data_IF_768920018744
#
_entry.id   IF_768920018744
#
_cell.length_a   1.000
_cell.length_b   1.000
_cell.length_c   1.000
_cell.angle_alpha   90.00
_cell.angle_beta   90.00
_cell.angle_gamma   90.00
#
_symmetry.space_group_name_H-M   'P 1'
#
loop_
_entity.id
_entity.type
_entity.pdbx_description
1 polymer ?
#
# COMPACT_ATOMS: atom_id res chain seq x y z
N UNK A 1 8.24 18.45 17.93
CA UNK A 1 7.96 16.85 17.73
C UNK A 1 9.64 15.92 17.73
N UNK A 2 9.53 14.87 18.25
CA UNK A 2 10.46 13.89 17.97
C UNK A 2 11.32 14.24 16.80
N UNK A 3 12.57 13.98 16.58
CA UNK A 3 13.27 13.45 15.28
C UNK A 3 12.73 12.27 14.49
N UNK A 4 12.64 12.01 13.53
CA UNK A 4 12.17 11.29 12.45
C UNK A 4 13.20 10.21 12.85
N UNK A 5 14.09 10.08 13.26
CA UNK A 5 15.24 8.91 13.28
C UNK A 5 15.00 8.36 15.13
N UNK A 6 14.63 9.28 16.10
CA UNK A 6 13.83 8.92 16.94
C UNK A 6 12.63 8.29 16.87
N UNK A 7 11.61 8.43 15.98
CA UNK A 7 10.46 8.26 15.90
C UNK A 7 10.78 6.84 15.14
N UNK A 8 11.53 6.90 14.25
CA UNK A 8 11.78 5.37 13.62
C UNK A 8 11.88 4.47 14.28
N UNK A 9 13.21 4.38 15.09
CA UNK A 9 13.66 3.45 16.06
C UNK A 9 12.53 3.16 17.55
N UNK A 10 11.85 4.07 18.16
CA UNK A 10 10.51 3.82 18.89
C UNK A 10 10.26 2.82 17.76
N UNK A 11 9.37 2.87 16.77
CA UNK A 11 8.54 1.86 15.81
C UNK A 11 8.85 0.91 15.75
N UNK A 12 10.46 0.80 15.14
CA UNK A 12 10.89 -0.33 15.00
C UNK A 12 11.42 -1.26 16.07
N UNK A 13 11.50 -0.52 17.07
CA UNK A 13 11.64 -1.75 18.35
C UNK A 13 10.10 -1.96 18.85
N UNK A 14 8.96 -1.85 18.87
CA UNK A 14 7.56 -2.20 18.82
C UNK A 14 7.53 -2.84 17.81
N UNK A 15 7.59 -2.53 16.92
CA UNK A 15 7.23 -3.82 15.50
C UNK A 15 8.13 -4.71 15.86
N UNK A 16 9.66 -5.14 15.82
CA UNK A 16 10.25 -5.98 16.47
C UNK A 16 9.67 -6.94 17.75
N UNK A 17 9.52 -5.91 18.91
CA UNK A 17 8.66 -6.19 20.23
C UNK A 17 7.44 -7.59 20.02
N UNK A 18 6.67 -6.80 18.99
CA UNK A 18 5.72 -7.33 18.58
C UNK A 18 5.21 -8.48 17.55
N UNK A 19 6.73 -8.70 16.70
CA UNK A 19 6.51 -9.26 15.46
C UNK A 19 5.28 -10.49 15.51
N UNK A 20 5.92 -11.43 16.37
CA UNK A 20 5.26 -12.48 16.39
C UNK A 20 3.22 -12.59 16.16
N UNK A 21 3.05 -11.44 16.90
CA UNK A 21 1.32 -11.24 16.40
C UNK A 21 1.19 -10.50 15.14
N UNK A 22 2.11 -10.45 13.87
CA UNK A 22 1.99 -9.47 12.58
C UNK A 22 2.47 -9.99 11.59
N UNK A 23 3.62 -11.33 12.16
CA UNK A 23 4.47 -11.40 10.60
C UNK A 23 3.94 -12.84 10.93
N UNK A 24 2.61 -13.59 11.32
CA UNK A 24 2.27 -14.96 11.52
C UNK A 24 1.32 -14.91 9.84
N UNK A 25 1.53 -16.16 9.08
CA UNK A 25 0.53 -16.12 8.45
C UNK A 25 -1.04 -16.98 8.23
N UNK A 26 -1.84 -16.00 9.04
CA UNK A 26 -2.91 -16.47 8.85
C UNK A 26 -3.29 -17.63 8.30
N UNK A 27 -3.28 -17.58 6.75
CA UNK A 27 -3.56 -18.86 6.34
C UNK A 27 -3.00 -20.30 7.02
N UNK A 28 -1.79 -20.13 7.08
CA UNK A 28 -0.92 -21.35 7.40
C UNK A 28 -1.30 -21.80 9.08
N UNK A 29 -2.03 -20.98 9.62
CA UNK A 29 -2.22 -21.54 11.26
C UNK A 29 -2.99 -22.46 10.92
N UNK A 30 -3.54 -23.58 12.07
CA UNK A 30 -4.47 -24.51 12.46
C UNK A 30 -4.88 -24.30 13.77
N UNK A 31 -4.48 -23.50 14.60
CA UNK A 31 -4.87 -22.79 15.75
C UNK A 31 -4.17 -21.25 15.93
N UNK A 32 -5.06 -20.75 17.07
CA UNK A 32 -4.86 -19.64 17.42
C UNK A 32 -3.37 -19.67 17.68
N UNK A 33 -2.41 -18.59 16.81
CA UNK A 33 -0.65 -18.69 17.65
C UNK A 33 -0.15 -17.93 18.75
N UNK A 34 -1.58 -17.45 19.27
CA UNK A 34 -1.14 -16.83 20.56
C UNK A 34 -2.12 -17.39 22.05
N UNK A 35 -1.63 -18.27 22.65
CA UNK A 35 -2.30 -18.58 23.63
C UNK A 35 -3.23 -17.86 24.92
N UNK A 36 -2.26 -16.46 24.83
CA UNK A 36 -2.81 -15.28 26.07
C UNK A 36 -3.98 -14.87 25.45
N UNK A 37 -4.66 -14.94 23.90
CA UNK A 37 -5.34 -14.41 23.16
C UNK A 37 -6.36 -15.25 22.71
N UNK A 38 -6.50 -16.56 22.86
CA UNK A 38 -7.33 -17.78 22.43
C UNK A 38 -8.98 -17.26 22.64
N UNK A 39 -8.72 -17.10 24.44
CA UNK A 39 -10.13 -17.27 25.08
C UNK A 39 -10.78 -15.71 24.33
N UNK A 40 -10.01 -14.91 24.41
CA UNK A 40 -10.69 -13.64 23.68
C UNK A 40 -10.99 -13.64 22.30
N UNK A 41 -10.08 -14.08 21.92
CA UNK A 41 -10.85 -14.27 20.32
C UNK A 41 -11.85 -15.55 19.64
N UNK A 42 -12.04 -16.40 20.39
CA UNK A 42 -12.89 -17.20 20.57
C UNK A 42 -14.66 -16.65 21.19
N UNK A 43 -14.69 -15.92 22.17
CA UNK A 43 -15.74 -14.98 22.27
C UNK A 43 -16.12 -14.04 21.50
N UNK A 44 -15.63 -13.52 20.77
CA UNK A 44 -15.55 -12.78 19.75
C UNK A 44 -16.96 -12.90 18.85
N UNK A 45 -18.27 -12.96 18.47
CA UNK A 45 -19.02 -13.43 17.76
C UNK A 45 -18.57 -12.85 15.74
N UNK A 46 -18.61 -13.20 15.19
CA UNK A 46 -18.33 -13.03 13.72
C UNK A 46 -18.97 -10.93 13.38
N UNK A 47 -20.18 -11.08 13.77
CA UNK A 47 -20.20 -9.42 13.68
C UNK A 47 -19.49 -8.39 14.51
N UNK A 48 -19.08 -9.11 15.35
CA UNK A 48 -17.98 -8.76 16.66
C UNK A 48 -16.46 -8.14 15.93
N UNK A 49 -16.04 -8.98 15.01
CA UNK A 49 -14.60 -9.14 14.29
C UNK A 49 -14.90 -8.08 13.25
N UNK A 50 -15.55 -8.11 12.35
CA UNK A 50 -16.04 -7.45 10.99
C UNK A 50 -16.40 -6.14 11.63
N UNK A 51 -17.28 -5.38 13.29
CA UNK A 51 -17.26 -4.07 13.24
C UNK A 51 -15.75 -3.54 13.89
N UNK A 52 -15.45 -4.19 14.61
CA UNK A 52 -13.59 -3.64 15.32
C UNK A 52 -12.44 -4.14 13.91
N UNK A 53 -12.55 -4.56 13.06
CA UNK A 53 -11.73 -4.68 11.46
C UNK A 53 -12.10 -3.16 10.77
N UNK A 54 -13.30 -3.03 11.06
CA UNK A 54 -13.65 -1.45 10.69
C UNK A 54 -13.33 -0.13 11.42
N UNK A 55 -12.98 -0.08 12.58
CA UNK A 55 -12.59 0.42 13.11
C UNK A 55 -11.67 0.77 14.07
N UNK A 56 -10.34 0.97 13.54
CA UNK A 56 -8.95 0.74 14.21
C UNK A 56 -8.49 0.97 15.79
N UNK A 57 -9.38 2.64 15.98
CA UNK A 57 -9.02 3.16 17.09
C UNK A 57 -9.87 1.78 18.21
N UNK A 58 -10.94 1.16 17.74
CA UNK A 58 -11.40 0.64 18.74
C UNK A 58 -10.99 -0.88 18.71
N UNK A 59 -10.38 -1.24 18.28
CA UNK A 59 -9.52 -2.35 17.68
C UNK A 59 -8.47 -2.43 18.89
N UNK A 60 -7.49 -1.29 18.83
CA UNK A 60 -6.13 -0.97 19.19
C UNK A 60 -7.11 -1.12 20.84
N UNK A 61 -8.30 -0.18 21.19
CA UNK A 61 -8.88 -0.26 22.72
C UNK A 61 -8.89 -1.64 22.95
N UNK A 62 -9.48 -2.42 22.47
CA UNK A 62 -10.59 -3.99 22.46
C UNK A 62 -8.96 -4.44 23.00
N UNK A 63 -7.82 -4.98 22.45
CA UNK A 63 -6.67 -5.50 22.94
C UNK A 63 -5.66 -4.85 23.64
N UNK A 64 -5.84 -3.80 24.13
CA UNK A 64 -5.07 -3.12 24.76
C UNK A 64 -4.62 -3.68 25.95
N UNK A 65 -5.63 -4.06 26.61
CA UNK A 65 -5.89 -5.16 27.79
C UNK A 65 -4.83 -6.18 27.51
N UNK A 66 -4.38 -6.72 26.54
CA UNK A 66 -3.40 -7.73 26.14
C UNK A 66 -2.83 -7.58 25.69
N UNK A 67 -2.03 -7.14 24.92
CA UNK A 67 -0.59 -6.62 24.27
C UNK A 67 -0.90 -4.68 25.09
N UNK A 68 0.51 -4.89 25.90
CA UNK A 68 0.49 -3.29 26.75
C UNK A 68 1.55 -2.58 25.17
N UNK A 69 2.11 -3.27 24.38
CA UNK A 69 2.80 -2.13 23.74
C UNK A 69 1.53 -1.71 22.77
N UNK A 70 0.21 -1.83 22.57
CA UNK A 70 -0.22 -1.52 21.55
C UNK A 70 -0.92 -0.19 22.30
N UNK A 71 -0.69 0.42 23.54
CA UNK A 71 -0.69 1.19 23.88
C UNK A 71 0.33 2.83 23.48
N UNK A 72 1.38 2.47 22.42
CA UNK A 72 2.13 3.19 22.62
C UNK A 72 1.83 3.44 20.68
N UNK A 73 0.62 2.99 20.32
CA UNK A 73 0.60 3.15 18.74
C UNK A 73 0.33 4.40 17.83
N UNK A 74 -0.99 4.87 18.83
CA UNK A 74 -1.58 5.65 18.21
C UNK A 74 -0.59 7.00 18.63
N UNK A 75 0.30 7.35 19.49
CA UNK A 75 1.23 7.83 19.57
C UNK A 75 2.36 7.95 17.89
N UNK A 76 2.84 6.93 18.17
CA UNK A 76 4.11 6.58 17.26
C UNK A 76 3.46 6.49 15.49
N UNK A 77 2.08 6.19 15.28
CA UNK A 77 1.62 6.33 14.41
C UNK A 77 0.09 7.39 13.92
N UNK A 78 0.38 8.31 14.81
CA UNK A 78 -0.17 9.42 14.33
C UNK A 78 0.81 10.62 13.83
N UNK A 79 -0.04 11.32 12.41
CA UNK A 79 0.77 12.35 11.65
C UNK A 79 0.02 13.79 11.87
N UNK A 80 0.53 14.88 11.33
CA UNK A 80 -0.12 16.09 11.54
C UNK A 80 -0.55 15.99 10.02
N UNK A 81 -2.02 16.07 9.84
CA UNK A 81 -2.64 16.58 9.07
C UNK A 81 -2.09 17.49 8.25
N UNK A 82 -2.14 17.40 6.81
CA UNK A 82 -1.95 18.53 5.71
C UNK A 82 -2.93 19.65 6.09
N UNK A 83 -2.81 21.22 6.71
CA UNK A 83 -3.57 22.27 6.26
C UNK A 83 -4.44 22.26 5.36
N UNK A 84 -5.28 21.79 5.47
CA UNK A 84 -6.31 21.88 3.66
C UNK A 84 -7.05 23.31 3.74
N UNK A 85 -6.12 23.77 2.40
CA UNK A 85 -7.14 24.69 1.95
C UNK A 85 -8.62 24.39 1.47
N UNK A 86 -9.70 24.74 1.55
CA UNK A 86 -10.61 23.89 0.97
C UNK A 86 -10.64 23.70 -0.29
N UNK A 87 -10.53 22.46 -1.10
CA UNK A 87 -10.78 22.05 -2.13
C UNK A 87 -11.41 23.24 -3.18
N UNK A 88 -10.59 23.88 -3.80
CA UNK A 88 -11.07 24.46 -4.90
C UNK A 88 -11.76 24.18 -6.21
N UNK A 89 -12.80 24.52 -6.33
CA UNK A 89 -13.69 23.98 -7.00
C UNK A 89 -12.96 23.76 -8.74
N UNK A 90 -13.01 22.47 -9.30
CA UNK A 90 -12.27 22.27 -10.40
C UNK A 90 -12.73 22.60 -11.85
N UNK A 91 -12.76 23.21 -12.53
CA UNK A 91 -13.47 23.39 -13.57
C UNK A 91 -13.97 21.23 -14.73
N UNK A 92 -14.96 21.64 -14.83
CA UNK A 92 -15.40 20.39 -15.03
C UNK A 92 -14.85 19.81 -16.13
N UNK A 93 -14.09 20.61 -17.51
CA UNK A 93 -12.93 20.09 -18.71
C UNK A 93 -12.24 19.20 -17.66
N UNK A 94 -11.39 19.33 -16.82
CA UNK A 94 -10.22 18.91 -15.94
C UNK A 94 -10.70 17.74 -14.98
N UNK A 95 -11.56 18.20 -15.06
CA UNK A 95 -12.04 16.79 -14.12
C UNK A 95 -12.38 15.62 -14.80
N UNK A 96 -12.75 15.69 -16.40
CA UNK A 96 -13.65 15.18 -17.27
C UNK A 96 -12.44 13.70 -17.44
N UNK A 97 -12.92 12.65 -17.58
CA UNK A 97 -12.49 11.48 -17.79
C UNK A 97 -11.83 10.59 -16.00
N UNK A 98 -11.94 11.64 -15.19
CA UNK A 98 -11.41 11.11 -13.55
C UNK A 98 -12.94 10.85 -13.10
N UNK A 99 -13.07 10.16 -12.47
CA UNK A 99 -14.46 9.34 -11.72
C UNK A 99 -14.23 9.28 -10.34
N UNK A 100 -15.18 9.64 -9.63
CA UNK A 100 -15.44 9.82 -7.92
C UNK A 100 -14.29 9.92 -7.32
N UNK A 101 -13.80 9.16 -6.32
CA UNK A 101 -12.52 9.57 -5.15
C UNK A 101 -11.34 9.16 -5.89
N UNK A 102 -11.26 8.40 -7.35
CA UNK A 102 -10.04 9.25 -7.65
C UNK A 102 -9.54 10.69 -7.76
N UNK A 103 -10.61 11.06 -8.39
CA UNK A 103 -10.53 12.83 -8.78
C UNK A 103 -10.05 13.15 -7.06
N UNK A 104 -10.82 12.96 -6.20
CA UNK A 104 -11.05 13.54 -4.65
C UNK A 104 -9.38 12.93 -4.22
N UNK A 105 -8.73 11.92 -4.41
CA UNK A 105 -7.98 11.89 -3.92
C UNK A 105 -6.78 12.77 -4.55
N UNK A 106 -6.59 12.90 -5.59
CA UNK A 106 -5.67 13.54 -6.72
C UNK A 106 -5.34 15.22 -6.38
N UNK A 107 -7.23 15.43 -6.29
CA UNK A 107 -7.50 16.77 -5.79
C UNK A 107 -6.66 17.63 -4.15
N UNK A 108 -7.01 16.21 -3.32
CA UNK A 108 -6.19 16.62 -1.79
C UNK A 108 -5.01 16.33 -2.16
N UNK A 109 -4.57 15.54 -2.70
CA UNK A 109 -2.79 15.32 -2.91
C UNK A 109 -1.95 16.63 -3.30
N UNK A 110 -2.77 17.09 -4.61
CA UNK A 110 -2.50 18.50 -5.39
C UNK A 110 -2.22 19.69 -4.12
N UNK A 111 -3.64 20.10 -3.56
CA UNK A 111 -3.92 21.22 -2.47
C UNK A 111 -3.06 20.71 -1.18
N UNK A 112 -2.44 19.44 -0.68
CA UNK A 112 -1.50 19.65 0.49
C UNK A 112 -0.02 19.70 -0.31
N UNK A 113 0.05 19.87 -0.96
CA UNK A 113 1.75 20.22 -1.71
C UNK A 113 1.69 21.62 -1.02
N UNK A 114 3.17 22.19 -0.98
CA UNK A 114 3.69 23.33 -0.76
C UNK A 114 3.80 23.79 -1.88
N UNK A 115 3.35 25.22 -2.23
CA UNK A 115 2.83 26.14 -3.50
C UNK A 115 4.41 25.76 -4.26
N UNK A 116 4.26 25.65 -5.85
CA UNK A 116 5.13 25.74 -6.72
C UNK A 116 5.88 26.73 -6.75
N UNK A 117 7.36 27.23 -6.98
CA UNK A 117 7.65 28.61 -7.43
C UNK A 117 7.47 29.34 -8.88
N UNK A 118 7.33 30.36 -9.05
CA UNK A 118 7.12 30.71 -10.34
C UNK A 118 7.93 30.71 -11.43
N UNK A 119 7.63 30.17 -12.41
CA UNK A 119 8.35 29.88 -13.40
C UNK A 119 9.55 28.26 -13.34
N UNK A 120 9.12 27.43 -12.04
CA UNK A 120 9.28 25.76 -11.68
C UNK A 120 8.65 25.12 -12.70
N UNK A 121 9.33 24.12 -12.71
CA UNK A 121 9.23 22.68 -13.74
C UNK A 121 9.22 21.61 -12.90
N UNK A 122 7.76 21.05 -13.44
CA UNK A 122 7.23 19.59 -12.57
C UNK A 122 7.78 18.13 -13.18
N UNK A 123 8.25 17.19 -12.22
CA UNK A 123 8.09 16.33 -13.16
C UNK A 123 7.25 14.60 -12.40
N UNK A 124 6.27 14.48 -13.13
CA UNK A 124 5.01 13.72 -12.79
C UNK A 124 5.85 11.97 -13.27
N UNK A 125 5.90 11.47 -12.12
CA UNK A 125 6.40 9.75 -12.33
C UNK A 125 5.43 9.15 -12.48
N UNK A 126 5.43 8.26 -12.99
CA UNK A 126 4.22 6.97 -12.99
C UNK A 126 2.87 7.59 -13.63
N UNK A 127 3.10 8.27 -14.71
CA UNK A 127 2.16 9.70 -14.85
C UNK A 127 0.61 8.89 -15.18
N UNK A 128 0.65 7.31 -15.97
CA UNK A 128 -0.45 7.18 -17.03
C UNK A 128 -1.12 7.85 -17.68
N UNK A 129 -2.01 8.29 -17.81
CA UNK A 129 -2.67 9.64 -18.28
C UNK A 129 -2.73 10.84 -18.63
N UNK A 130 -1.50 11.13 -17.31
CA UNK A 130 -1.17 12.46 -16.77
C UNK A 130 -2.63 13.30 -15.87
N UNK A 131 -3.11 12.44 -15.31
CA UNK A 131 -4.24 12.91 -14.51
C UNK A 131 -3.80 13.86 -13.12
N UNK A 132 -2.96 13.47 -13.00
CA UNK A 132 -2.17 14.37 -11.38
C UNK A 132 -1.35 15.57 -12.91
N UNK A 133 -0.49 15.67 -13.58
CA UNK A 133 0.13 16.19 -14.25
C UNK A 133 -0.35 17.64 -14.72
N UNK A 134 -1.87 17.06 -15.05
CA UNK A 134 -2.88 18.32 -15.66
C UNK A 134 -3.86 19.27 -14.48
N UNK A 135 -3.49 18.29 -12.79
CA UNK A 135 -3.95 19.00 -12.10
C UNK A 135 -2.98 20.49 -11.63
N UNK A 136 -1.74 19.94 -11.62
CA UNK A 136 -0.57 20.64 -10.90
C UNK A 136 0.20 21.34 -12.58
N UNK A 137 -0.18 21.32 -13.52
CA UNK A 137 0.06 22.60 -14.65
C UNK A 137 -1.21 22.98 -14.11
N UNK A 138 -2.37 23.00 -14.04
CA UNK A 138 -3.64 24.34 -14.12
C UNK A 138 -3.75 25.02 -12.66
N UNK A 139 -3.39 24.12 -11.73
CA UNK A 139 -3.69 25.09 -10.34
C UNK A 139 -2.38 25.71 -10.30
N UNK A 140 -1.06 25.04 -10.54
CA UNK A 140 0.16 25.89 -9.99
C UNK A 140 1.16 26.58 -11.04
N UNK A 141 0.33 26.44 -12.48
CA UNK A 141 0.68 27.28 -13.55
C UNK A 141 2.16 27.23 -14.04
N UNK A 142 2.72 25.41 -13.67
CA UNK A 142 3.74 25.31 -14.29
C UNK A 142 3.69 24.38 -15.55
N UNK A 143 4.30 23.82 -15.73
CA UNK A 143 5.32 23.24 -17.09
C UNK A 143 5.40 21.54 -16.36
N UNK A 144 4.97 20.58 -16.68
CA UNK A 144 5.30 19.57 -16.41
C UNK A 144 5.66 18.01 -17.24
N UNK A 145 6.75 17.48 -16.97
CA UNK A 145 7.41 16.58 -17.78
C UNK A 145 6.42 15.03 -16.81
N UNK A 146 5.81 14.35 -17.60
CA UNK A 146 5.28 13.73 -17.25
C UNK A 146 5.73 12.06 -17.88
N UNK A 147 6.14 10.68 -17.05
CA UNK A 147 7.18 9.92 -17.70
C UNK A 147 6.07 8.57 -17.38
N UNK A 148 6.10 7.75 -18.22
CA UNK A 148 5.06 6.58 -18.45
C UNK A 148 5.86 5.47 -19.31
N UNK A 149 5.40 4.38 -19.24
CA UNK A 149 5.94 2.83 -19.63
C UNK A 149 5.12 2.81 -20.78
N UNK A 150 3.80 2.85 -20.86
CA UNK A 150 3.11 2.47 -21.80
C UNK A 150 2.79 3.85 -23.12
N UNK A 151 3.54 3.45 -24.51
CA UNK A 151 3.21 4.50 -25.09
C UNK A 151 1.65 4.82 -25.41
N UNK A 152 1.12 3.86 -25.65
CA UNK A 152 -0.27 4.62 -25.82
C UNK A 152 -0.96 5.80 -24.63
N UNK A 153 -0.77 5.12 -23.59
CA UNK A 153 -0.76 6.36 -22.77
C UNK A 153 -0.51 7.62 -22.63
N UNK A 154 0.93 7.87 -23.19
CA UNK A 154 1.46 8.76 -23.48
C UNK A 154 0.62 9.69 -24.19
N UNK A 155 0.75 8.95 -25.51
CA UNK A 155 -0.26 9.62 -26.77
C UNK A 155 -1.47 10.22 -26.69
N UNK A 156 -2.22 8.90 -25.29
CA UNK A 156 -3.67 9.91 -25.04
C UNK A 156 -3.15 11.38 -24.20
N UNK A 157 -2.08 11.13 -23.63
CA UNK A 157 -2.12 11.97 -22.35
C UNK A 157 -1.61 13.37 -23.00
N UNK A 158 -0.91 13.34 -24.16
CA UNK A 158 -0.50 14.26 -25.14
C UNK A 158 -1.80 15.10 -25.97
N UNK A 159 -2.64 14.94 -26.14
CA UNK A 159 -3.73 14.72 -26.90
C UNK A 159 -4.77 15.65 -26.20
N UNK A 160 -4.43 14.95 -24.87
CA UNK A 160 -5.99 15.68 -23.83
C UNK A 160 -4.62 17.22 -23.19
N UNK A 161 -3.56 16.59 -23.13
CA UNK A 161 -3.32 17.89 -22.78
C UNK A 161 -3.33 19.29 -23.91
N UNK A 162 -2.53 19.04 -25.35
CA UNK A 162 -2.71 19.64 -26.30
C UNK A 162 -4.31 20.61 -26.17
N UNK A 163 -5.64 19.55 -26.09
CA UNK A 163 -7.15 19.85 -26.31
C UNK A 163 -7.22 21.06 -25.20
N UNK A 164 -6.50 20.69 -24.00
CA UNK A 164 -6.43 21.30 -22.61
C UNK A 164 -5.49 22.76 -22.76
N UNK A 165 -4.66 23.11 -23.81
CA UNK A 165 -3.66 24.14 -23.75
C UNK A 165 -3.31 23.81 -22.32
N UNK A 166 -3.06 22.69 -21.96
CA UNK A 166 -1.60 22.42 -20.81
C UNK A 166 -0.32 22.33 -21.30
N UNK A 167 0.99 22.95 -20.02
CA UNK A 167 2.22 22.60 -21.15
C UNK A 167 2.42 21.30 -20.63
N UNK A 168 2.46 20.21 -20.76
CA UNK A 168 2.36 18.87 -20.53
C UNK A 168 3.09 17.99 -21.36
N UNK A 169 4.41 17.64 -21.26
CA UNK A 169 5.21 16.72 -22.29
C UNK A 169 5.04 15.09 -22.09
N UNK A 170 5.18 14.29 -22.83
CA UNK A 170 5.07 13.00 -21.95
C UNK A 170 6.46 12.26 -22.31
N UNK A 171 7.02 11.27 -21.88
CA UNK A 171 8.15 10.75 -21.98
C UNK A 171 8.05 9.06 -21.56
N UNK A 172 7.94 8.59 -22.79
CA UNK A 172 8.25 7.14 -23.11
C UNK A 172 9.12 6.42 -22.25
N UNK A 173 9.24 5.42 -21.10
CA UNK A 173 10.44 4.81 -20.78
C UNK A 173 9.82 4.20 -19.57
N UNK A 174 10.83 2.85 -18.83
CA UNK A 174 10.68 1.89 -17.97
C UNK A 174 11.38 2.36 -16.83
N UNK A 175 10.93 3.44 -15.89
CA UNK A 175 11.69 4.11 -14.89
C UNK A 175 12.54 2.99 -13.76
N UNK A 176 12.13 1.85 -14.06
CA UNK A 176 13.12 0.78 -13.20
C UNK A 176 14.27 0.88 -13.77
N UNK A 177 14.45 0.90 -15.60
CA UNK A 177 15.43 0.24 -16.03
C UNK A 177 16.25 1.71 -16.76
N UNK A 178 15.58 2.67 -17.26
CA UNK A 178 16.26 3.85 -18.06
C UNK A 178 16.63 5.00 -17.47
N UNK A 179 17.69 5.47 -17.83
CA UNK A 179 17.81 6.96 -17.06
C UNK A 179 17.49 8.15 -17.39
N UNK A 180 16.44 8.61 -16.45
CA UNK A 180 16.27 9.85 -16.55
C UNK A 180 16.38 10.85 -16.04
N UNK A 181 18.28 10.90 -15.53
CA UNK A 181 18.81 11.51 -15.13
C UNK A 181 18.54 13.45 -15.56
N UNK A 182 18.63 13.41 -17.39
CA UNK A 182 19.24 14.25 -17.79
C UNK A 182 17.55 14.88 -17.80
N UNK A 183 16.25 14.43 -17.63
CA UNK A 183 15.33 14.93 -17.79
C UNK A 183 14.76 15.60 -16.07
N UNK A 184 15.19 14.70 -15.08
CA UNK A 184 15.17 15.04 -13.59
C UNK A 184 15.93 16.49 -13.13
N UNK A 185 17.12 16.75 -14.13
CA UNK A 185 18.32 17.59 -13.88
C UNK A 185 17.42 19.23 -14.09
N UNK A 186 16.57 19.23 -15.11
CA UNK A 186 15.69 20.20 -15.73
C UNK A 186 14.27 20.42 -14.75
N UNK A 187 14.24 19.90 -13.95
CA UNK A 187 12.92 19.55 -12.84
C UNK A 187 13.16 20.09 -11.57
N UNK A 188 12.25 21.19 -11.21
CA UNK A 188 12.79 21.71 -9.72
C UNK A 188 11.94 20.75 -9.10
N UNK A 189 10.73 19.93 -9.32
CA UNK A 189 10.09 19.39 -8.29
C UNK A 189 9.69 17.68 -8.63
N UNK A 190 9.94 17.18 -8.28
CA UNK A 190 9.75 15.46 -8.66
C UNK A 190 8.86 15.07 -7.83
N UNK A 191 7.61 14.49 -8.34
CA UNK A 191 6.30 14.57 -8.11
C UNK A 191 5.51 12.57 -8.17
N UNK A 192 5.09 11.67 -7.39
CA UNK A 192 4.32 10.96 -7.79
C UNK A 192 3.51 10.38 -6.36
N UNK A 193 2.06 9.95 -7.03
CA UNK A 193 0.70 9.63 -5.92
C UNK A 193 0.97 8.02 -6.03
N UNK A 194 1.24 7.26 -7.81
CA UNK A 194 0.83 5.98 -7.52
C UNK A 194 1.66 4.91 -7.94
N UNK A 195 3.07 5.70 -8.04
CA UNK A 195 4.20 5.30 -7.88
C UNK A 195 4.35 3.92 -7.14
N UNK A 196 4.44 2.81 -7.43
CA UNK A 196 3.90 1.59 -6.67
C UNK A 196 5.67 0.85 -6.18
N UNK A 197 5.65 0.53 -5.26
CA UNK A 197 7.35 -0.43 -4.39
C UNK A 197 8.71 0.33 -5.07
N UNK A 198 9.16 -0.47 -6.11
CA UNK A 198 10.25 -0.23 -6.24
C UNK A 198 10.16 0.95 -7.72
N UNK A 199 8.82 1.45 -7.88
CA UNK A 199 8.63 2.88 -8.74
C UNK A 199 8.81 4.24 -8.29
N UNK A 200 8.14 4.35 -6.76
CA UNK A 200 8.77 5.53 -5.89
C UNK A 200 10.27 5.11 -5.50
N UNK A 201 10.64 4.32 -4.83
CA UNK A 201 12.11 4.05 -4.85
C UNK A 201 12.87 4.55 -5.49
N UNK A 202 12.97 4.18 -7.00
CA UNK A 202 13.56 4.40 -8.17
C UNK A 202 13.72 5.86 -8.38
N UNK A 203 12.25 6.75 -8.18
CA UNK A 203 12.41 8.35 -8.22
C UNK A 203 13.32 8.72 -7.29
N UNK A 204 12.90 8.17 -6.36
CA UNK A 204 13.84 9.00 -4.67
C UNK A 204 15.41 8.67 -4.81
N UNK A 205 16.01 7.42 -5.67
CA UNK A 205 17.21 7.37 -6.09
C UNK A 205 17.66 8.70 -7.10
N UNK A 206 16.90 8.38 -7.85
CA UNK A 206 17.67 9.50 -9.40
C UNK A 206 17.19 10.73 -8.79
N UNK A 207 16.27 11.59 -8.29
CA UNK A 207 16.31 12.47 -7.93
C UNK A 207 16.86 13.09 -6.52
N UNK A 208 17.67 12.34 -5.52
CA UNK A 208 18.70 12.85 -4.86
C UNK A 208 19.82 12.31 -5.09
N UNK A 209 20.29 11.56 -6.41
CA UNK A 209 21.53 12.23 -7.37
C UNK A 209 21.86 13.01 -8.28
N UNK A 210 20.26 13.41 -8.39
CA UNK A 210 20.46 14.80 -9.54
C UNK A 210 20.04 15.78 -8.48
N UNK A 211 19.80 15.36 -7.03
CA UNK A 211 19.96 16.80 -6.48
C UNK A 211 18.73 17.88 -6.34
N UNK A 212 17.24 17.20 -6.60
CA UNK A 212 16.33 17.82 -7.18
C UNK A 212 15.57 18.17 -5.76
N UNK A 213 15.36 19.89 -5.76
CA UNK A 213 15.25 20.90 -5.09
C UNK A 213 14.22 20.09 -3.99
N UNK A 214 13.18 19.89 -4.78
CA UNK A 214 11.87 19.43 -4.23
C UNK A 214 11.28 17.80 -4.16
N UNK A 215 10.99 17.27 -3.49
CA UNK A 215 9.87 16.13 -3.68
C UNK A 215 9.14 15.66 -3.38
N UNK A 216 7.97 15.24 -3.61
CA UNK A 216 6.47 14.98 -3.05
C UNK A 216 5.86 13.83 -3.49
N UNK A 217 5.83 12.81 -2.58
CA UNK A 217 5.41 11.55 -3.04
C UNK A 217 4.47 10.72 -2.31
N UNK A 218 3.49 10.44 -2.42
CA UNK A 218 2.60 9.45 -1.62
C UNK A 218 2.93 7.71 -2.17
N UNK A 219 3.53 6.87 -1.02
CA UNK A 219 3.87 5.79 -1.34
C UNK A 219 2.47 4.70 -1.05
N UNK A 220 2.06 4.47 -2.25
CA UNK A 220 0.13 3.55 -2.44
C UNK A 220 1.02 1.84 -1.83
N UNK A 221 1.39 0.97 -3.00
CA UNK A 221 2.29 -0.29 -2.26
C UNK A 221 3.03 -0.96 -2.88
N UNK A 222 3.52 -1.30 -1.58
CA UNK A 222 4.99 -1.71 -0.71
C UNK A 222 5.66 -2.45 -1.29
N UNK A 223 4.54 -4.00 -1.65
CA UNK A 223 5.11 -5.16 -2.37
C UNK A 223 5.74 -5.69 -3.83
N UNK A 224 5.45 -4.46 -4.17
CA UNK A 224 5.67 -5.30 -5.72
C UNK A 224 6.92 -4.45 -6.64
N UNK A 225 7.10 -4.73 -7.68
CA UNK A 225 8.60 -4.35 -8.20
C UNK A 225 9.53 -4.19 -7.08
N UNK A 226 9.53 -5.29 -6.29
CA UNK A 226 10.71 -5.59 -5.16
C UNK A 226 11.95 -6.65 -5.83
N UNK A 227 13.06 -6.80 -5.51
CA UNK A 227 13.49 -7.74 -6.13
C UNK A 227 14.17 -8.47 -4.32
N UNK A 228 13.77 -9.71 -5.15
CA UNK A 228 13.41 -10.88 -4.25
C UNK A 228 12.84 -10.88 -3.12
N UNK A 229 12.66 -12.21 -2.05
CA UNK A 229 11.76 -12.40 -1.07
C UNK A 229 11.24 -11.07 0.29
N UNK A 230 12.17 -10.19 0.21
CA UNK A 230 12.34 -9.41 1.27
C UNK A 230 12.28 -7.85 0.69
N UNK A 231 11.52 -7.03 2.03
CA UNK A 231 11.64 -5.53 1.59
C UNK A 231 13.37 -5.32 1.42
N UNK A 232 13.84 -4.11 0.32
CA UNK A 232 15.17 -3.56 0.23
C UNK A 232 15.05 -2.27 1.37
N UNK A 233 15.55 -1.76 2.53
CA UNK A 233 15.50 -1.07 3.16
C UNK A 233 16.34 0.34 2.01
N UNK A 234 16.11 1.39 2.16
CA UNK A 234 16.52 2.91 1.39
C UNK A 234 17.40 3.27 2.76
N UNK A 235 17.14 3.83 3.72
CA UNK A 235 18.00 4.25 4.74
C UNK A 235 19.05 3.48 5.20
N UNK A 236 19.98 3.76 5.62
CA UNK A 236 20.99 3.45 6.53
C UNK A 236 20.17 2.71 8.09
N UNK A 237 19.31 3.44 8.86
CA UNK A 237 18.44 3.12 10.01
C UNK A 237 17.87 1.82 9.51
N UNK A 238 17.31 1.93 8.82
CA UNK A 238 16.31 0.21 8.10
C UNK A 238 17.11 -0.69 7.89
N UNK A 239 18.07 -0.37 7.44
CA UNK A 239 19.24 -1.56 6.39
C UNK A 239 19.96 -2.30 7.98
N UNK A 240 20.50 -1.30 9.01
CA UNK A 240 20.99 -1.86 10.55
C UNK A 240 19.75 -2.74 11.23
N UNK A 241 18.10 -2.48 10.95
CA UNK A 241 17.00 -3.02 11.46
C UNK A 241 17.14 -4.47 11.73
N UNK A 242 16.51 -5.51 12.62
CA UNK A 242 16.38 -6.96 12.72
C UNK A 242 15.26 -6.79 12.20
N UNK A 243 14.32 -6.59 11.63
CA UNK A 243 12.90 -6.55 10.39
C UNK A 243 13.37 -7.02 9.62
N UNK A 244 12.60 -7.92 8.90
CA UNK A 244 12.86 -8.52 7.88
C UNK A 244 11.72 -8.72 7.26
N UNK A 245 10.98 -7.55 6.44
CA UNK A 245 9.68 -7.53 6.00
C UNK A 245 9.29 -8.51 4.79
N UNK A 246 8.56 -9.40 4.39
CA UNK A 246 8.69 -10.59 3.35
C UNK A 246 7.58 -9.15 3.05
N UNK A 247 7.16 -10.09 1.52
CA UNK A 247 6.11 -9.82 0.86
C UNK A 247 4.87 -10.02 1.09
N UNK A 248 4.54 -10.60 2.03
CA UNK A 248 2.98 -11.01 3.20
C UNK A 248 3.13 -9.78 3.84
N UNK A 249 4.04 -9.40 4.45
CA UNK A 249 4.27 -8.60 5.41
C UNK A 249 3.53 -6.75 4.93
N UNK A 250 4.67 -6.71 3.71
CA UNK A 250 4.24 -5.50 3.05
C UNK A 250 2.83 -5.69 2.70
N UNK A 251 2.05 -6.92 2.28
CA UNK A 251 0.84 -6.77 2.24
C UNK A 251 -0.02 -6.71 3.20
N UNK A 252 0.07 -7.05 4.03
CA UNK A 252 -0.41 -6.32 5.73
C UNK A 252 -0.73 -4.91 5.84
N UNK A 253 0.93 -4.47 5.34
CA UNK A 253 0.14 -2.70 5.32
C UNK A 253 -0.93 -2.21 4.60
N UNK A 254 -1.09 -2.91 3.78
CA UNK A 254 -2.32 -2.56 2.42
C UNK A 254 -3.73 -3.12 2.69
N UNK A 255 -3.80 -3.84 3.72
CA UNK A 255 -5.00 -4.85 3.97
C UNK A 255 -6.72 -4.42 4.57
N UNK A 256 -6.31 -2.75 4.80
CA UNK A 256 -7.34 -1.74 4.97
C UNK A 256 -8.35 -1.47 4.07
N UNK A 257 -9.87 -2.34 3.76
CA UNK A 257 -10.46 -2.31 2.90
C UNK A 257 -11.53 -1.06 2.90
N UNK A 258 -11.34 0.30 3.54
CA UNK A 258 -12.85 1.38 3.72
C UNK A 258 -12.73 1.75 2.41
N UNK A 259 -12.49 1.34 0.99
CA UNK A 259 -12.59 1.45 -0.08
C UNK A 259 -13.03 0.73 -0.59
N UNK A 260 -13.05 -0.45 -0.66
CA UNK A 260 -13.39 -1.72 -1.90
C UNK A 260 -15.23 -1.74 -1.93
N UNK A 261 -15.67 -1.75 -3.22
CA UNK A 261 -17.16 -1.83 -3.41
C UNK A 261 -17.77 -3.23 -2.88
N UNK A 262 -18.90 -3.41 -2.36
CA UNK A 262 -19.47 -4.28 -1.85
C UNK A 262 -19.66 -5.87 -2.58
N UNK A 263 -19.33 -5.88 -3.93
CA UNK A 263 -19.61 -6.73 -4.70
C UNK A 263 -18.00 -7.82 -4.69
N UNK A 264 -17.01 -6.55 -4.75
CA UNK A 264 -15.75 -7.22 -4.93
C UNK A 264 -15.46 -7.51 -3.30
N UNK A 265 -15.76 -7.07 -2.34
CA UNK A 265 -15.75 -7.72 -0.85
C UNK A 265 -16.42 -9.20 -0.90
N UNK A 266 -17.40 -9.31 -1.63
CA UNK A 266 -18.05 -10.63 -1.52
C UNK A 266 -17.37 -11.77 -2.86
N UNK A 267 -16.59 -11.32 -3.38
CA UNK A 267 -15.67 -12.32 -4.28
C UNK A 267 -14.43 -12.44 -3.55
N UNK A 268 -13.73 -11.76 -3.21
CA UNK A 268 -12.35 -11.86 -2.01
C UNK A 268 -13.28 -12.76 -0.78
N UNK A 269 -14.31 -12.37 -0.13
CA UNK A 269 -14.58 -13.92 0.56
C UNK A 269 -14.88 -15.14 0.40
N UNK A 270 -15.89 -15.17 -0.93
CA UNK A 270 -15.69 -16.19 -1.72
C UNK A 270 -13.86 -17.13 -2.08
N UNK A 271 -13.11 -16.19 -2.53
CA UNK A 271 -11.91 -16.49 -2.84
C UNK A 271 -11.05 -17.14 -1.70
N UNK A 272 -11.22 -16.08 -0.64
CA UNK A 272 -10.60 -17.01 0.89
C UNK A 272 -10.93 -18.11 1.29
N UNK A 273 -12.59 -18.23 0.68
CA UNK A 273 -12.90 -19.60 1.57
C UNK A 273 -12.88 -20.59 0.90
N UNK A 274 -12.86 -20.68 -0.59
CA UNK A 274 -12.21 -21.78 -1.22
C UNK A 274 -10.94 -21.83 -1.34
N UNK A 275 -9.73 -20.69 -0.91
CA UNK A 275 -8.26 -21.42 -0.63
C UNK A 275 -8.42 -22.19 -0.01
N UNK A 276 -9.22 -21.62 1.20
CA UNK A 276 -9.06 -22.31 2.45
C UNK A 276 -9.90 -24.08 2.98
N UNK A 277 -10.66 -23.88 1.77
CA UNK A 277 -11.57 -25.46 2.13
C UNK A 277 -9.94 -26.25 0.66
N UNK A 278 -9.86 -25.50 -0.42
CA UNK A 278 -8.94 -26.24 -1.28
C UNK A 278 -7.58 -26.86 0.03
N UNK A 279 -6.88 -25.91 0.37
CA UNK A 279 -5.88 -26.02 1.33
C UNK A 279 -6.18 -27.59 2.34
N UNK A 280 -7.50 -27.32 2.85
CA UNK A 280 -7.88 -28.82 3.55
C UNK A 280 -7.44 -29.83 2.94
N UNK A 281 -8.35 -29.78 1.76
CA UNK A 281 -8.17 -31.26 1.12
C UNK A 281 -7.30 -31.73 1.08
N UNK A 282 -6.12 -30.71 0.31
CA UNK A 282 -4.87 -31.01 0.23
C UNK A 282 -3.91 -31.48 1.38
N UNK A 283 -4.41 -31.00 2.35
CA UNK A 283 -3.66 -31.59 3.77
C UNK A 283 -4.09 -32.89 3.73
N UNK A 284 -5.00 -33.20 3.83
CA UNK A 284 -5.90 -34.62 4.25
C UNK A 284 -5.58 -35.72 3.35
N UNK A 285 -5.50 -35.25 2.30
CA UNK A 285 -5.65 -36.37 0.69
C UNK A 285 -4.39 -36.38 0.60
N UNK A 286 -3.04 -35.57 0.75
CA UNK A 286 -1.93 -35.58 0.13
C UNK A 286 -1.22 -36.27 1.85
N UNK A 287 -1.76 -35.76 2.70
CA UNK A 287 -0.96 -35.75 4.53
C UNK A 287 -0.02 -34.37 4.00
N UNK A 288 -0.18 -33.57 3.64
CA UNK A 288 0.69 -32.24 3.97
C UNK A 288 0.47 -31.51 5.20
N UNK A 289 1.40 -31.00 6.12
CA UNK A 289 1.55 -30.74 7.42
C UNK A 289 1.51 -28.50 6.48
N UNK A 290 2.11 -28.81 5.89
CA UNK A 290 2.38 -26.59 5.05
C UNK A 290 1.13 -26.74 4.33
N UNK A 291 0.99 -25.63 4.47
CA UNK A 291 0.02 -24.28 3.63
C UNK A 291 0.63 -24.44 2.10
N UNK A 292 -0.52 -24.76 1.03
CA UNK A 292 0.05 -24.99 -0.45
C UNK A 292 -0.74 -23.42 -1.20
N UNK A 293 -0.05 -22.99 -1.32
CA UNK A 293 -0.15 -21.62 -2.12
C UNK A 293 -0.93 -21.87 -3.53
N UNK A 294 -1.91 -21.62 -3.63
CA UNK A 294 -2.59 -21.64 -5.46
C UNK A 294 -1.89 -20.32 -5.80
N UNK A 295 -1.77 -20.20 -7.58
CA UNK A 295 -1.53 -18.70 -8.15
C UNK A 295 -2.31 -17.95 -7.25
N UNK A 296 -2.54 -16.83 -8.94
CA UNK A 296 -3.66 -15.95 -9.29
C UNK A 296 -4.15 -15.91 -10.34
N UNK A 297 -5.91 -16.43 -9.61
CA UNK A 297 -6.81 -16.87 -10.73
C UNK A 297 -7.94 -15.68 -11.18
N UNK A 298 -8.42 -15.20 -12.12
CA UNK A 298 -9.27 -15.03 -13.01
C UNK A 298 -10.28 -14.84 -12.04
N UNK A 299 -11.23 -13.77 -12.05
CA UNK A 299 -12.12 -13.63 -10.80
C UNK A 299 -13.58 -14.24 -11.17
N UNK A 300 -13.54 -14.54 -12.49
CA UNK A 300 -14.72 -15.48 -13.70
C UNK A 300 -15.06 -16.65 -12.80
N UNK A 301 -14.08 -17.40 -12.20
CA UNK A 301 -13.93 -18.95 -11.37
C UNK A 301 -14.98 -18.38 -10.22
N UNK A 302 -14.54 -17.77 -9.73
CA UNK A 302 -15.63 -17.74 -8.41
C UNK A 302 -17.08 -17.44 -8.63
N UNK A 303 -17.24 -17.48 -9.82
CA UNK A 303 -18.87 -17.57 -10.29
C UNK A 303 -19.20 -18.83 -10.39
N UNK A 304 -18.56 -20.15 -10.29
CA UNK A 304 -18.87 -21.48 -10.58
C UNK A 304 -19.38 -21.79 -9.42
N UNK A 305 -18.62 -23.26 -9.25
CA UNK A 305 -18.94 -24.23 -8.11
C UNK A 305 -17.37 -24.29 -7.64
N UNK A 306 -17.46 -24.54 -6.01
CA UNK A 306 -15.91 -25.21 -5.37
C UNK A 306 -15.43 -26.18 -5.97
N UNK A 307 -15.74 -27.00 -6.90
CA UNK A 307 -15.06 -28.09 -7.35
C UNK A 307 -14.47 -27.78 -8.61
N UNK A 308 -14.99 -26.58 -9.15
CA UNK A 308 -14.63 -26.45 -10.38
C UNK A 308 -13.08 -25.74 -9.75
N UNK A 309 -13.08 -25.11 -9.04
CA UNK A 309 -11.84 -24.69 -7.96
C UNK A 309 -11.08 -25.65 -7.41
N UNK A 310 -11.00 -26.45 -7.19
CA UNK A 310 -10.30 -27.27 -6.61
C UNK A 310 -10.00 -28.02 -7.85
N UNK A 311 -10.77 -28.09 -8.72
CA UNK A 311 -9.69 -29.33 -9.98
C UNK A 311 -8.65 -28.39 -10.55
N UNK A 312 -9.04 -27.18 -11.07
CA UNK A 312 -8.17 -25.99 -11.06
C UNK A 312 -7.23 -26.04 -10.57
N UNK A 313 -7.37 -25.82 -9.41
CA UNK A 313 -6.13 -25.85 -8.37
C UNK A 313 -4.77 -26.74 -7.98
N UNK A 314 -5.75 -27.91 -7.96
CA UNK A 314 -4.77 -29.45 -8.71
C UNK A 314 -4.35 -29.41 -9.70
N UNK A 315 -4.93 -28.77 -10.44
CA UNK A 315 -3.78 -28.69 -12.18
C UNK A 315 -2.60 -28.03 -11.69
N UNK A 316 -3.20 -26.77 -11.72
CA UNK A 316 -1.97 -25.71 -11.10
C UNK A 316 -0.84 -26.41 -10.01
N UNK A 317 -1.33 -26.92 -9.13
CA UNK A 317 -0.18 -27.99 -8.48
C UNK A 317 0.16 -29.47 -8.92
N UNK A 318 0.15 -29.85 -10.12
CA UNK A 318 0.20 -30.97 -9.98
C UNK A 318 -0.31 -32.42 -9.53
N UNK A 319 -1.44 -32.04 -8.76
CA UNK A 319 -2.33 -33.02 -7.70
C UNK A 319 -3.65 -33.74 -8.73
N UNK A 320 -3.25 -34.73 -8.28
CA UNK A 320 -4.42 -35.24 -9.32
C UNK A 320 -5.59 -35.91 -7.98
N UNK A 321 -6.64 -35.34 -7.70
CA UNK A 321 -7.79 -35.52 -6.86
C UNK A 321 -8.29 -36.43 -6.95
N UNK A 322 -8.58 -37.04 -5.87
CA UNK A 322 -9.70 -38.92 -5.87
C UNK A 322 -10.59 -38.41 -6.88
N UNK A 323 -10.87 -39.56 -7.78
CA UNK A 323 -12.64 -39.88 -8.36
C UNK A 323 -13.89 -39.60 -7.63
N UNK A 324 -13.61 -39.69 -6.15
CA UNK A 324 -14.79 -39.53 -5.37
C UNK A 324 -13.99 -38.54 -4.25
N UNK A 325 -14.11 -37.14 -4.02
CA UNK A 325 -14.41 -36.31 -3.26
C UNK A 325 -14.97 -35.41 -2.82
N UNK A 326 -15.36 -35.09 -1.71
CA UNK A 326 -16.23 -34.77 -0.89
C UNK A 326 -16.07 -33.59 -0.87
N UNK A 327 -16.56 -32.72 -1.88
CA UNK A 327 -15.75 -31.09 -2.05
C UNK A 327 -17.26 -30.53 -0.91
N UNK A 328 -18.32 -31.19 -0.39
CA UNK A 328 -19.04 -30.31 0.39
C UNK A 328 -18.87 -30.23 1.82
N UNK A 329 -18.49 -31.29 2.41
CA UNK A 329 -17.44 -31.37 3.37
C UNK A 329 -16.42 -30.22 3.60
N UNK A 330 -15.33 -30.32 2.81
CA UNK A 330 -14.25 -29.56 3.06
C UNK A 330 -14.48 -28.24 2.93
N UNK A 331 -16.17 -27.71 1.82
CA UNK A 331 -16.53 -26.37 2.10
C UNK A 331 -16.80 -25.94 3.26
N UNK A 332 -17.72 -26.77 4.18
CA UNK A 332 -18.35 -26.54 5.88
C UNK A 332 -16.58 -26.38 6.15
N UNK A 333 -15.47 -26.95 6.19
CA UNK A 333 -14.27 -27.41 6.77
C UNK A 333 -13.52 -25.60 7.01
N UNK A 334 -13.88 -25.18 5.67
CA UNK A 334 -13.19 -23.69 5.27
C UNK A 334 -14.07 -22.66 6.01
N UNK A 335 -15.39 -23.27 6.09
CA UNK A 335 -16.19 -22.24 6.71
C UNK A 335 -15.67 -21.46 8.17
N UNK A 336 -14.85 -23.16 8.76
CA UNK A 336 -14.65 -22.93 10.32
C UNK A 336 -13.51 -22.73 10.46
N UNK A 337 -12.56 -22.84 9.41
CA UNK A 337 -11.65 -22.55 9.49
C UNK A 337 -10.84 -20.75 9.13
N UNK A 338 -12.03 -20.42 8.27
CA UNK A 338 -12.05 -18.86 7.88
C UNK A 338 -12.39 -18.33 8.97
N UNK A 339 -13.49 -18.54 9.83
CA UNK A 339 -13.65 -17.70 11.69
C UNK A 339 -12.23 -17.55 12.53
N UNK A 340 -11.85 -18.68 12.47
CA UNK A 340 -10.50 -18.29 12.85
C UNK A 340 -9.48 -17.94 12.16
N UNK A 341 -9.23 -17.93 10.87
CA UNK A 341 -8.45 -16.87 10.06
C UNK A 341 -8.65 -15.60 10.23
N UNK A 342 -10.52 -15.13 10.44
CA UNK A 342 -10.81 -13.95 10.41
C UNK A 342 -9.82 -13.06 11.65
N UNK A 343 -9.82 -13.95 12.83
CA UNK A 343 -9.82 -13.62 14.44
C UNK A 343 -8.08 -13.23 14.52
N UNK A 344 -7.43 -14.28 13.42
CA UNK A 344 -5.51 -14.03 13.36
C UNK A 344 -5.73 -12.67 12.81
N UNK A 345 -6.23 -12.32 12.06
CA UNK A 345 -6.02 -11.33 10.82
C UNK A 345 -6.49 -10.17 11.42
N UNK A 346 -7.31 -10.35 12.42
CA UNK A 346 -7.78 -9.17 13.04
C UNK A 346 -6.55 -8.74 14.14
N UNK A 347 -6.20 -9.64 14.85
CA UNK A 347 -4.70 -8.97 15.33
C UNK A 347 -3.88 -8.57 14.86
N UNK A 348 -3.32 -9.03 13.65
CA UNK A 348 -2.37 -9.00 12.58
C UNK A 348 -2.64 -7.06 12.06
N UNK A 349 -4.28 -6.89 12.10
CA UNK A 349 -4.33 -6.00 11.29
C UNK A 349 -4.34 -4.54 12.39
N UNK A 350 -4.42 -4.71 13.54
CA UNK A 350 -3.81 -3.81 14.71
C UNK A 350 -2.69 -2.78 13.72
N UNK A 351 -1.33 -4.12 13.45
CA UNK A 351 -0.24 -3.29 13.11
C UNK A 351 -0.09 -2.83 11.70
N UNK A 352 -1.17 -2.64 10.48
CA UNK A 352 -1.25 -2.37 9.20
C UNK A 352 -0.69 -1.16 9.35
N UNK A 353 -0.74 0.20 10.05
CA UNK A 353 -0.60 1.70 9.84
C UNK A 353 0.81 1.69 10.55
N UNK A 354 0.97 1.01 11.44
CA UNK A 354 2.81 0.70 11.83
C UNK A 354 3.37 0.59 10.66
N UNK A 355 3.31 -0.67 10.51
CA UNK A 355 4.08 -1.10 9.09
C UNK A 355 4.20 0.00 8.19
N UNK A 356 3.51 0.70 7.60
CA UNK A 356 3.41 1.46 6.61
C UNK A 356 3.67 2.92 6.99
N UNK A 357 3.98 3.21 8.48
CA UNK A 357 4.67 3.92 8.64
C UNK A 357 6.17 4.13 9.07
N UNK A 358 6.35 2.77 9.18
CA UNK A 358 7.82 2.40 9.50
C UNK A 358 8.37 2.28 7.97
N UNK A 359 8.01 2.23 6.80
CA UNK A 359 8.05 2.32 5.67
C UNK A 359 7.90 3.44 5.02
N UNK A 360 7.50 4.81 5.13
CA UNK A 360 7.41 5.60 5.07
C UNK A 360 8.31 6.28 5.80
N UNK A 361 9.02 6.15 7.21
CA UNK A 361 10.13 6.77 7.82
C UNK A 361 11.07 6.12 7.13
N UNK A 362 11.30 5.21 6.22
CA UNK A 362 12.47 4.82 6.08
C UNK A 362 12.81 5.41 5.03
N UNK A 363 11.99 6.04 4.19
CA UNK A 363 12.49 7.14 2.78
C UNK A 363 12.49 8.73 3.18
N UNK A 364 11.78 8.93 4.36
CA UNK A 364 12.16 9.71 4.92
C UNK A 364 13.82 10.06 5.41
N UNK A 365 14.03 9.26 6.04
CA UNK A 365 15.48 9.03 6.69
C UNK A 365 16.23 9.03 5.42
N UNK A 366 15.73 8.28 4.42
CA UNK A 366 16.76 8.34 3.38
C UNK A 366 16.82 9.46 2.90
N UNK A 367 15.83 10.29 2.41
CA UNK A 367 15.71 11.76 1.76
C UNK A 367 16.72 12.47 3.05
N UNK A 368 16.62 12.54 4.45
CA UNK A 368 17.38 13.55 5.46
C UNK A 368 19.13 12.77 5.06
N UNK A 369 19.29 11.42 5.06
CA UNK A 369 20.60 11.17 4.24
C UNK A 369 21.40 11.55 3.65
N UNK A 370 20.56 12.51 1.92
CA UNK A 370 20.81 13.12 1.00
C UNK A 370 20.54 14.54 1.58
N UNK A 371 20.49 15.40 2.78
CA UNK A 371 20.34 16.47 2.92
C UNK A 371 18.90 17.12 2.51
N UNK A 372 18.07 16.36 2.49
CA UNK A 372 16.96 17.13 2.79
C UNK A 372 16.11 17.11 3.81
N UNK A 373 15.70 18.47 3.96
CA UNK A 373 14.12 18.42 4.69
C UNK A 373 13.24 17.74 4.63
N UNK A 374 12.44 17.33 5.66
CA UNK A 374 11.17 16.21 5.05
C UNK A 374 10.56 16.33 5.79
N UNK A 375 9.20 16.70 6.15
CA UNK A 375 7.92 16.72 6.46
C UNK A 375 7.07 15.82 6.04
N UNK A 376 6.19 14.95 6.81
CA UNK A 376 5.47 13.82 6.68
C UNK A 376 4.18 14.02 7.48
N UNK A 377 3.04 13.96 6.67
CA UNK A 377 1.76 14.59 6.69
C UNK A 377 0.64 13.81 6.12
N UNK A 378 -0.62 13.86 6.76
CA UNK A 378 -2.11 12.92 6.20
C UNK A 378 -2.36 14.43 5.04
N UNK A 379 -2.26 13.71 4.14
CA UNK A 379 -3.02 14.71 2.61
C UNK A 379 -4.65 14.88 2.91
N UNK A 380 -5.34 13.30 3.25
CA UNK A 380 -6.81 13.30 2.93
C UNK A 380 -7.60 12.29 3.95
N UNK A 381 -8.23 12.31 3.93
CA UNK A 381 -9.24 11.60 5.01
C UNK A 381 -9.12 10.04 5.00
N UNK A 382 -8.72 8.66 5.70
CA UNK A 382 -9.00 7.56 5.60
C UNK A 382 -10.00 6.76 4.74
N UNK A 383 -11.00 7.39 5.26
CA UNK A 383 -12.26 7.22 3.68
C UNK A 383 -12.22 7.55 2.06
N UNK A 384 -11.36 8.54 1.64
CA UNK A 384 -10.93 9.03 0.10
C UNK A 384 -9.96 7.91 0.29
N UNK A 385 -8.56 7.60 0.73
CA UNK A 385 -8.00 6.61 0.59
C UNK A 385 -7.14 6.23 1.69
N UNK A 386 -7.04 5.27 2.37
CA UNK A 386 -6.25 4.66 3.42
C UNK A 386 -4.39 4.93 3.19
N UNK A 387 -4.12 4.89 2.38
CA UNK A 387 -2.73 5.76 1.53
C UNK A 387 -2.92 7.24 1.39
N UNK A 388 -2.55 7.50 2.34
CA UNK A 388 -3.06 9.00 2.64
C UNK A 388 -1.87 10.01 3.00
N UNK A 389 -0.59 9.39 3.02
CA UNK A 389 0.49 9.92 3.82
C UNK A 389 0.83 10.59 2.36
N UNK A 390 1.65 11.95 2.79
CA UNK A 390 2.87 12.56 1.95
C UNK A 390 3.90 12.72 2.71
N UNK A 391 4.91 12.27 1.85
CA UNK A 391 6.32 13.02 2.13
C UNK A 391 6.39 14.44 1.29
N UNK A 392 6.92 15.22 1.82
CA UNK A 392 7.44 16.12 1.59
C UNK A 392 8.94 15.97 1.95
N UNK A 393 10.09 16.75 0.23
CA UNK A 393 11.03 16.93 1.02
C UNK A 393 11.68 18.35 0.06
N UNK A 394 12.71 18.70 0.79
CA UNK A 394 13.25 19.76 -0.12
C UNK A 394 14.62 20.44 0.73
N UNK A 395 15.78 20.60 -0.63
CA UNK A 395 16.97 20.62 -0.21
C UNK A 395 17.21 21.88 0.71
N UNK A 396 18.09 21.55 1.87
CA UNK A 396 18.37 22.35 2.80
C UNK A 396 19.50 23.84 2.19
N UNK A 397 18.81 24.87 1.42
CA UNK A 397 19.23 25.57 1.20
C UNK A 397 20.29 26.63 2.25
N UNK A 398 20.35 26.36 2.72
CA UNK A 398 21.28 27.06 4.38
C UNK A 398 22.60 25.94 4.79
N UNK A 399 23.41 24.97 3.39
CA UNK A 399 24.19 24.06 3.64
C UNK A 399 25.03 24.35 2.65
N UNK A 400 24.99 24.96 1.82
CA UNK A 400 25.84 25.27 0.33
C UNK A 400 26.88 26.47 0.44
#
# INVERSE_FOLDING_TARGET
>A
MPSLTSHFQRLDQLLNDTRDYWQCVAFSCEHYPWPELTTVLENLSDEQVAELDAQPSQLIDYFSAHIDQLSQLPELTDLPTSTQAQPQALPFWLSNGIKGRKLTQLQCFVDGLAPAQEGSTVLEWCAGKGHLGRLLAHQHQVPVHSVEIQQHLCEQGEQLADKLNLPIHFHQGNVLTDDFSALIEQCDHAVALHACGGLHQSLLRQACQQQTPRISISPCCYHLFIDGDYYQPMSAAAQASSLRLTSSDLKLALQQTVTAPQRVRRVRQKEVLWRLGFDQLVREQFKRSQYTPVPSVGKQIFSGEFSDFCLWAAREKGLTLPEKCDFTRYLKLAEQRKRMTERIELVRHLFRRAIEVWLVLDRALYLQQHNYQVDLSEFCETEITPRNILIEASINSEMQ
#
